data_IF_259410122107
#
_entry.id   IF_259410122107
#
_cell.length_a   1.000
_cell.length_b   1.000
_cell.length_c   1.000
_cell.angle_alpha   90.00
_cell.angle_beta   90.00
_cell.angle_gamma   90.00
#
_symmetry.space_group_name_H-M   'P 1'
#
loop_
_entity.id
_entity.type
_entity.pdbx_description
1 polymer ?
#
# COMPACT_ATOMS: atom_id res chain seq x y z
N UNK A 1 10.65 9.76 6.05
CA UNK A 1 11.48 9.31 7.15
C UNK A 1 11.30 8.12 6.70
N UNK A 2 12.57 7.02 6.65
CA UNK A 2 12.97 5.85 6.07
C UNK A 2 12.93 5.13 6.75
N UNK A 3 12.97 3.82 6.35
CA UNK A 3 12.57 2.48 7.61
C UNK A 3 12.71 1.47 6.22
N UNK A 4 12.44 0.10 7.12
CA UNK A 4 12.37 -1.09 5.98
C UNK A 4 10.95 -1.25 6.03
N UNK A 5 10.18 -1.80 4.17
CA UNK A 5 8.95 -1.95 4.36
C UNK A 5 9.26 -3.14 4.04
N UNK A 6 8.37 -4.57 4.84
CA UNK A 6 8.34 -5.94 4.19
C UNK A 6 7.25 -6.69 3.96
N UNK A 7 6.58 -7.04 2.83
CA UNK A 7 5.59 -7.74 2.20
C UNK A 7 6.16 -8.78 1.80
N UNK A 8 5.22 -10.05 1.34
CA UNK A 8 4.75 -11.44 0.62
C UNK A 8 5.26 -11.15 -0.65
N UNK A 9 5.99 -11.64 -1.23
CA UNK A 9 5.77 -11.91 -2.80
C UNK A 9 4.99 -12.69 -3.44
N UNK A 10 4.64 -12.28 -4.62
CA UNK A 10 3.17 -12.91 -5.33
C UNK A 10 3.28 -14.32 -5.03
N UNK A 11 4.13 -15.45 -5.21
CA UNK A 11 4.41 -17.09 -5.11
C UNK A 11 3.93 -17.25 -3.61
N UNK A 12 4.27 -16.40 -2.73
CA UNK A 12 4.05 -16.55 -0.99
C UNK A 12 5.10 -17.67 -0.80
N UNK A 13 6.51 -17.84 -1.44
CA UNK A 13 7.43 -18.57 -0.81
C UNK A 13 8.44 -17.55 -0.28
N UNK A 14 8.59 -16.35 -0.35
CA UNK A 14 9.86 -15.55 0.20
C UNK A 14 8.84 -14.34 0.67
N UNK A 15 9.48 -13.36 1.39
CA UNK A 15 9.51 -11.91 1.32
C UNK A 15 10.44 -11.08 0.69
N UNK A 16 9.79 -10.09 0.05
CA UNK A 16 10.45 -8.75 -0.27
C UNK A 16 10.24 -7.70 0.64
N UNK A 17 11.96 -7.63 0.54
CA UNK A 17 12.15 -6.55 1.90
C UNK A 17 12.85 -5.61 1.20
N UNK A 18 12.50 -4.30 1.18
CA UNK A 18 12.88 -2.88 1.09
C UNK A 18 13.87 -1.90 2.40
N UNK A 19 14.94 -1.87 2.37
CA UNK A 19 15.87 -1.32 3.30
C UNK A 19 15.18 0.37 2.62
N UNK A 20 15.14 0.85 3.62
CA UNK A 20 15.03 2.91 3.13
C UNK A 20 13.78 3.24 2.38
N UNK A 21 12.61 2.55 2.66
CA UNK A 21 11.65 2.77 2.08
C UNK A 21 11.22 4.33 3.14
N UNK A 22 10.78 5.06 1.76
CA UNK A 22 10.49 6.39 2.38
C UNK A 22 8.97 6.67 2.82
N UNK A 23 8.55 6.81 4.16
CA UNK A 23 7.38 7.06 4.35
C UNK A 23 7.25 8.55 4.94
N UNK A 24 5.80 8.81 4.73
CA UNK A 24 5.36 10.15 5.21
C UNK A 24 4.80 10.04 6.93
N UNK A 25 4.76 10.36 7.85
CA UNK A 25 4.32 10.81 8.94
C UNK A 25 3.21 11.52 8.79
N UNK A 26 1.87 11.01 8.84
CA UNK A 26 0.59 11.66 8.91
C UNK A 26 0.01 12.00 10.53
N UNK A 27 -0.12 12.76 10.72
CA UNK A 27 -0.41 13.53 11.59
C UNK A 27 -1.85 13.87 12.22
N UNK A 28 -2.60 13.35 13.08
CA UNK A 28 -4.36 13.76 13.66
C UNK A 28 -5.23 13.01 12.29
N UNK A 29 -4.65 11.18 12.22
CA UNK A 29 -5.26 10.71 11.27
C UNK A 29 -6.56 10.13 11.46
N UNK A 30 -7.77 10.80 12.13
CA UNK A 30 -8.98 10.27 12.72
C UNK A 30 -9.67 9.30 11.57
N UNK A 31 -9.49 10.21 10.67
CA UNK A 31 -10.25 10.04 9.74
C UNK A 31 -10.05 8.49 8.51
N UNK A 32 -8.62 8.13 9.40
CA UNK A 32 -8.08 6.86 8.43
C UNK A 32 -8.27 5.68 9.11
N UNK A 33 -8.65 5.75 10.50
CA UNK A 33 -8.73 4.87 11.14
C UNK A 33 -9.50 3.67 11.27
N UNK A 34 -10.77 3.37 9.85
CA UNK A 34 -11.06 2.61 9.34
C UNK A 34 -10.51 0.86 10.22
N UNK A 35 -11.66 0.25 10.87
CA UNK A 35 -10.68 -1.08 11.07
C UNK A 35 -9.23 -1.48 11.64
N UNK A 36 -9.01 -0.57 12.10
CA UNK A 36 -7.10 -0.66 13.07
C UNK A 36 -6.23 -0.70 12.14
N UNK A 37 -6.33 0.18 10.95
CA UNK A 37 -5.43 1.10 10.24
C UNK A 37 -5.08 1.99 10.94
N UNK A 38 -3.23 2.25 10.93
CA UNK A 38 -2.66 3.07 10.92
C UNK A 38 -2.49 4.26 10.28
N UNK A 39 -2.47 4.23 9.08
CA UNK A 39 -2.01 4.72 7.69
C UNK A 39 -2.59 4.87 6.63
N UNK A 40 -1.95 5.66 5.62
CA UNK A 40 -2.47 5.66 4.08
C UNK A 40 -1.00 4.95 3.37
N UNK A 41 -1.25 3.81 2.34
CA UNK A 41 -0.75 3.81 1.45
C UNK A 41 -1.31 4.19 0.11
N UNK A 42 -0.17 5.03 -0.83
CA UNK A 42 -0.38 6.14 -1.94
C UNK A 42 0.04 5.15 -2.79
N UNK A 43 -1.13 4.96 -4.09
CA UNK A 43 -0.66 4.29 -5.08
C UNK A 43 -0.99 5.27 -6.43
N UNK A 44 -1.14 6.45 -6.21
CA UNK A 44 -0.85 7.43 -7.31
C UNK A 44 0.44 7.39 -7.79
N UNK A 45 0.66 8.16 -8.94
CA UNK A 45 1.60 8.32 -9.92
C UNK A 45 2.29 9.54 -9.30
N UNK A 46 2.53 9.85 -7.76
CA UNK A 46 3.32 10.41 -7.34
C UNK A 46 4.88 9.82 -6.91
N UNK A 47 6.10 10.28 -7.23
CA UNK A 47 7.77 9.83 -6.86
C UNK A 47 7.37 9.43 -5.33
N UNK A 48 6.58 9.61 -4.30
CA UNK A 48 6.72 9.30 -3.16
C UNK A 48 5.58 7.87 -3.18
N UNK A 49 5.00 7.37 -4.23
CA UNK A 49 4.11 6.36 -3.96
C UNK A 49 4.51 4.93 -4.14
N UNK A 50 4.33 3.73 -2.89
CA UNK A 50 4.51 2.74 -3.06
C UNK A 50 4.68 2.47 -4.72
N UNK A 51 4.23 2.51 -5.59
CA UNK A 51 4.33 1.92 -7.31
C UNK A 51 5.33 3.05 -7.75
N UNK A 52 5.85 4.11 -7.55
CA UNK A 52 6.60 4.54 -8.02
C UNK A 52 8.61 4.39 -7.04
N UNK A 53 8.20 4.16 -5.67
CA UNK A 53 9.58 3.65 -5.43
C UNK A 53 9.57 2.46 -5.33
N UNK A 54 8.99 1.41 -6.07
CA UNK A 54 9.52 0.21 -6.44
C UNK A 54 9.50 -0.07 -8.03
N UNK A 55 9.58 1.07 -8.46
CA UNK A 55 9.83 0.86 -10.25
C UNK A 55 11.02 -0.19 -10.43
N UNK A 56 12.49 -0.42 -9.44
CA UNK A 56 13.22 -1.09 -9.94
C UNK A 56 13.17 -2.84 -9.71
N UNK A 57 11.87 -3.05 -8.89
CA UNK A 57 11.55 -4.33 -9.01
C UNK A 57 10.21 -5.05 -9.26
N UNK A 58 9.25 -4.00 -9.80
CA UNK A 58 7.82 -4.46 -10.65
C UNK A 58 7.25 -3.13 -11.49
N UNK A 59 8.30 -2.79 -12.65
CA UNK A 59 8.37 -1.95 -13.58
C UNK A 59 7.05 -0.77 -13.55
N UNK A 60 6.86 0.10 -12.10
CA UNK A 60 6.14 0.72 -12.40
C UNK A 60 4.76 0.39 -12.79
N UNK A 61 3.97 -0.98 -12.77
CA UNK A 61 3.10 -1.51 -12.98
C UNK A 61 2.71 -2.19 -11.27
N UNK A 62 0.94 -2.04 -11.57
CA UNK A 62 0.68 -2.63 -10.07
C UNK A 62 -0.74 -3.42 -10.59
N UNK A 63 -1.24 -4.45 -9.93
CA UNK A 63 -2.79 -4.96 -10.14
C UNK A 63 -3.59 -4.71 -8.90
N UNK A 64 -4.60 -4.27 -8.65
CA UNK A 64 -5.23 -4.31 -7.45
C UNK A 64 -6.58 -4.84 -7.39
N UNK A 65 -6.82 -6.47 -6.88
CA UNK A 65 -8.48 -6.82 -7.32
C UNK A 65 -9.21 -6.96 -5.90
N UNK A 66 -10.03 -5.91 -5.85
CA UNK A 66 -10.99 -5.64 -4.81
C UNK A 66 -11.73 -7.19 -4.32
N UNK A 67 -12.11 -7.28 -3.05
CA UNK A 67 -12.79 -8.98 -3.36
C UNK A 67 -14.48 -8.25 -3.07
N UNK A 68 -15.68 -9.33 -3.66
CA UNK A 68 -16.56 -8.70 -4.37
C UNK A 68 -17.50 -8.55 -3.34
N UNK A 69 -16.88 -9.01 -2.02
CA UNK A 69 -18.02 -8.22 -1.01
C UNK A 69 -18.32 -6.77 -0.60
N UNK A 70 -16.73 -5.57 -0.86
CA UNK A 70 -16.73 -4.72 -0.80
C UNK A 70 -17.77 -4.04 -2.21
N UNK A 71 -17.72 -4.66 -2.73
CA UNK A 71 -18.62 -4.06 -4.10
C UNK A 71 -20.47 -4.54 -3.72
N UNK A 72 -20.69 -5.90 -2.89
CA UNK A 72 -22.05 -5.99 -2.56
C UNK A 72 -22.37 -4.56 -1.11
N UNK A 73 -21.71 -4.63 -0.73
CA UNK A 73 -22.00 -3.39 0.33
C UNK A 73 -21.74 -1.25 0.17
N UNK A 74 -21.31 -1.40 -1.41
CA UNK A 74 -21.34 -0.27 -1.91
C UNK A 74 -22.78 -0.05 -3.17
N UNK A 75 -23.13 -1.30 -3.14
CA UNK A 75 -24.46 -1.73 -3.85
C UNK A 75 -25.81 -1.39 -2.85
N UNK A 76 -25.66 -1.71 -1.74
CA UNK A 76 -27.00 -1.23 -0.79
C UNK A 76 -26.77 0.17 -0.04
N UNK A 77 -27.32 1.22 -1.15
CA UNK A 77 -27.38 2.33 -0.56
C UNK A 77 -28.73 2.63 -1.06
#
# INVERSE_FOLDING_TARGET
>A
MQDKLTFPSADRKSKVVVNDYMFRCGENNRDVDSDGSIGLMGLSRSSISFVYQMVSMFQKYFLHCLPSDYISASLET
#
